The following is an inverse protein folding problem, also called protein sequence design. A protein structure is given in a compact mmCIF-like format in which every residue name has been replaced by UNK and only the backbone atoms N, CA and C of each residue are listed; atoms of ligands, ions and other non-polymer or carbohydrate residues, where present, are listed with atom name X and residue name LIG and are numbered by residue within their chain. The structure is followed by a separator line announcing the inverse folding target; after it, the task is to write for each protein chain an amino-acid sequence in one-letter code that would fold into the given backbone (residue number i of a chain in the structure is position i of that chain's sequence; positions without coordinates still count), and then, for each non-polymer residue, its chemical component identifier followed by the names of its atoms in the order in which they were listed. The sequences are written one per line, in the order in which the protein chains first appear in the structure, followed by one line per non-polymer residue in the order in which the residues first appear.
data_IF_148938206194
#
_entry.id   IF_148938206194
#
_cell.length_a   1.000
_cell.length_b   1.000
_cell.length_c   1.000
_cell.angle_alpha   90.00
_cell.angle_beta   90.00
_cell.angle_gamma   90.00
#
_symmetry.space_group_name_H-M   'P 1'
#
loop_
_entity.id
_entity.type
_entity.pdbx_description
1 polymer ?
#
# COMPACT_ATOMS: atom_id res chain seq x y z
N UNK A 1 57.56 -44.50 57.59
CA UNK A 1 57.87 -43.46 56.78
C UNK A 1 56.98 -42.29 56.23
N UNK A 2 56.05 -41.43 56.85
CA UNK A 2 55.19 -40.94 56.33
C UNK A 2 55.52 -39.60 55.79
N UNK A 3 55.36 -39.14 54.69
CA UNK A 3 55.37 -37.48 54.51
C UNK A 3 54.52 -37.70 53.23
N UNK A 4 53.40 -36.50 53.23
CA UNK A 4 52.85 -35.29 53.48
C UNK A 4 53.14 -34.62 51.66
N UNK A 5 52.27 -34.54 50.70
CA UNK A 5 51.85 -33.02 50.88
C UNK A 5 50.91 -32.53 50.14
N UNK A 6 50.01 -32.02 50.90
CA UNK A 6 48.87 -31.27 49.78
C UNK A 6 48.92 -30.25 48.98
N UNK A 7 48.34 -30.45 47.96
CA UNK A 7 48.65 -29.14 46.91
C UNK A 7 46.93 -27.99 46.74
N UNK A 8 46.73 -27.07 47.35
CA UNK A 8 45.36 -26.63 47.29
C UNK A 8 45.74 -25.67 45.71
N UNK A 9 44.33 -25.88 44.79
CA UNK A 9 44.30 -25.24 43.87
C UNK A 9 43.21 -24.66 44.00
N UNK A 10 42.56 -23.47 44.65
CA UNK A 10 41.39 -22.51 43.74
C UNK A 10 41.34 -21.87 42.59
N UNK A 11 40.50 -22.35 41.48
CA UNK A 11 40.21 -21.79 40.18
C UNK A 11 38.53 -21.54 40.58
N UNK A 12 37.99 -20.28 40.79
CA UNK A 12 36.11 -20.28 40.56
C UNK A 12 36.07 -19.69 39.12
N UNK A 13 34.99 -20.22 38.85
CA UNK A 13 34.83 -19.74 37.45
C UNK A 13 33.52 -20.91 36.75
N UNK A 14 32.44 -20.78 36.20
CA UNK A 14 31.72 -19.87 35.80
C UNK A 14 30.10 -20.58 35.09
N UNK A 15 28.95 -20.25 35.42
CA UNK A 15 27.84 -21.01 35.37
C UNK A 15 27.52 -21.04 33.70
N UNK A 16 27.29 -21.75 32.42
CA UNK A 16 26.17 -21.56 31.86
C UNK A 16 25.27 -23.08 31.57
N UNK A 17 24.41 -23.40 32.16
CA UNK A 17 23.56 -24.66 31.33
C UNK A 17 23.13 -24.04 29.95
N UNK A 18 23.54 -24.79 29.42
CA UNK A 18 23.05 -25.22 28.16
C UNK A 18 21.74 -25.38 28.26
N UNK A 19 20.40 -24.82 27.90
CA UNK A 19 19.13 -24.98 27.75
C UNK A 19 18.70 -25.11 25.83
N UNK A 20 19.11 -26.48 25.48
CA UNK A 20 18.84 -26.74 24.18
C UNK A 20 17.13 -28.22 24.92
N UNK A 21 16.28 -27.37 24.39
CA UNK A 21 15.10 -28.03 24.23
C UNK A 21 14.46 -28.24 22.71
N UNK A 22 14.76 -29.52 22.48
CA UNK A 22 14.70 -30.17 21.29
C UNK A 22 13.47 -29.55 20.15
N UNK A 23 13.22 -29.97 18.90
CA UNK A 23 12.08 -30.40 17.88
C UNK A 23 11.84 -29.30 16.73
N UNK A 24 11.77 -29.04 16.05
CA UNK A 24 11.55 -29.38 14.70
C UNK A 24 10.28 -29.01 14.20
N UNK A 25 10.12 -27.48 14.23
CA UNK A 25 9.86 -27.35 12.33
C UNK A 25 9.62 -25.58 12.28
N UNK A 26 10.87 -25.58 11.25
CA UNK A 26 10.62 -23.86 10.50
C UNK A 26 9.27 -23.55 9.69
N UNK A 27 7.98 -23.79 10.48
CA UNK A 27 7.01 -23.18 9.87
C UNK A 27 7.62 -21.44 10.25
N UNK A 28 7.49 -21.13 8.99
CA UNK A 28 7.61 -19.49 8.44
C UNK A 28 6.32 -19.06 9.48
N UNK A 29 6.77 -18.66 10.86
CA UNK A 29 5.87 -17.77 11.57
C UNK A 29 5.44 -16.43 10.85
N UNK A 30 4.41 -16.46 10.44
CA UNK A 30 3.68 -15.76 9.70
C UNK A 30 3.76 -14.24 10.69
N UNK A 31 3.99 -14.41 11.33
CA UNK A 31 4.36 -13.19 12.53
C UNK A 31 3.65 -12.06 11.71
N UNK A 32 2.30 -11.53 12.77
CA UNK A 32 1.93 -10.80 11.78
C UNK A 32 2.35 -9.32 12.57
N UNK A 33 2.67 -7.81 12.04
CA UNK A 33 2.39 -6.47 12.70
C UNK A 33 1.36 -5.28 12.28
N UNK A 34 1.33 -4.30 13.08
CA UNK A 34 0.27 -3.64 12.19
C UNK A 34 0.72 -2.40 11.95
N UNK A 35 0.05 -2.10 10.32
CA UNK A 35 0.64 -0.98 9.56
C UNK A 35 -0.72 -0.08 10.23
N UNK A 36 -0.60 1.02 10.89
CA UNK A 36 -1.46 2.03 11.00
C UNK A 36 -1.56 3.58 10.41
N UNK A 37 -2.70 3.72 9.37
CA UNK A 37 -2.89 4.55 8.59
C UNK A 37 -3.47 5.80 9.59
N UNK A 38 -2.75 6.99 9.89
CA UNK A 38 -3.76 7.95 9.68
C UNK A 38 -3.63 9.53 9.15
N UNK A 39 -5.04 9.26 7.85
CA UNK A 39 -4.90 9.89 7.31
C UNK A 39 -6.36 10.63 7.21
N UNK A 40 -6.23 11.82 6.88
CA UNK A 40 -7.60 12.61 6.94
C UNK A 40 -7.99 13.37 5.65
N UNK A 41 -9.38 13.63 5.58
CA UNK A 41 -9.75 14.12 4.07
C UNK A 41 -10.45 13.77 3.43
N UNK A 42 -10.55 12.03 3.46
CA UNK A 42 -10.87 11.08 2.80
C UNK A 42 -12.47 11.23 2.94
N UNK A 43 -13.27 11.31 2.07
CA UNK A 43 -14.59 11.21 1.74
C UNK A 43 -15.27 9.91 2.00
N UNK A 44 -16.14 9.68 2.10
CA UNK A 44 -17.00 8.24 2.37
C UNK A 44 -17.25 7.64 0.80
N UNK A 45 -16.98 6.50 0.00
CA UNK A 45 -17.27 6.11 -0.97
C UNK A 45 -18.50 5.38 -1.38
N UNK A 46 -18.97 5.63 -2.61
CA UNK A 46 -20.57 5.20 -2.57
C UNK A 46 -20.13 3.23 -2.77
N UNK A 47 -21.19 2.61 -2.76
CA UNK A 47 -21.16 1.37 -2.57
C UNK A 47 -20.30 0.57 -3.34
N UNK A 48 -20.00 0.67 -4.89
CA UNK A 48 -19.39 0.38 -5.59
C UNK A 48 -17.85 0.36 -5.49
N UNK A 49 -17.50 0.93 -4.60
CA UNK A 49 -15.86 0.92 -4.54
C UNK A 49 -15.33 1.17 -2.96
N UNK A 50 -14.25 1.11 -2.71
CA UNK A 50 -13.31 0.91 -1.47
C UNK A 50 -12.15 1.53 -1.53
N UNK A 51 -11.66 1.84 -0.50
CA UNK A 51 -10.41 2.16 -0.19
C UNK A 51 -9.58 0.68 0.17
N UNK A 52 -8.15 1.03 -0.98
CA UNK A 52 -7.34 -0.02 -0.65
C UNK A 52 -6.08 0.37 0.35
N UNK A 53 -5.34 -0.03 0.70
CA UNK A 53 -3.84 0.22 1.44
C UNK A 53 -2.98 -1.10 0.79
N UNK A 54 -1.51 -0.60 0.15
CA UNK A 54 -0.90 -1.38 -0.56
C UNK A 54 0.99 -0.95 -0.04
N UNK A 55 1.45 -1.75 0.00
CA UNK A 55 2.97 -1.98 0.19
C UNK A 55 3.70 -1.86 -0.66
N UNK A 56 4.71 -1.87 -1.10
CA UNK A 56 5.70 -2.34 -2.26
C UNK A 56 6.74 -2.39 -1.34
N UNK A 57 6.67 -4.12 -2.22
CA UNK A 57 7.88 -5.09 -1.50
C UNK A 57 8.83 -5.25 -2.55
N UNK A 58 9.60 -5.22 -2.94
CA UNK A 58 10.61 -5.46 -4.09
C UNK A 58 10.08 -4.72 -5.49
N UNK A 59 9.40 -4.12 -5.08
CA UNK A 59 8.82 -3.35 -6.40
C UNK A 59 7.46 -3.78 -6.89
N UNK A 60 6.86 -4.94 -5.98
CA UNK A 60 6.05 -5.56 -6.12
C UNK A 60 4.82 -5.06 -5.11
N UNK A 61 3.38 -4.51 -5.69
CA UNK A 61 2.47 -4.50 -4.80
C UNK A 61 1.54 -5.10 -3.62
N UNK A 62 1.64 -5.05 -2.85
CA UNK A 62 0.73 -6.06 -1.60
C UNK A 62 -0.15 -5.47 -0.86
N UNK A 63 -1.32 -5.68 -0.91
CA UNK A 63 -2.49 -5.48 -0.06
C UNK A 63 -2.42 -5.52 1.31
N UNK A 64 -2.61 -4.67 1.82
CA UNK A 64 -2.82 -4.42 3.04
C UNK A 64 -4.15 -4.77 3.79
N UNK A 65 -4.81 -4.59 2.95
CA UNK A 65 -6.57 -4.60 2.86
C UNK A 65 -7.45 -3.11 2.62
N UNK A 66 -8.71 -3.09 2.45
CA UNK A 66 -9.68 -2.57 2.69
C UNK A 66 -10.27 -1.73 3.35
N UNK A 67 -10.99 -0.17 3.02
CA UNK A 67 -11.37 0.34 4.00
C UNK A 67 -12.83 0.96 3.39
N UNK A 68 -13.75 1.51 4.22
CA UNK A 68 -14.98 2.66 3.44
C UNK A 68 -14.88 3.69 4.10
N UNK A 69 -13.99 4.19 5.38
CA UNK A 69 -14.03 5.41 5.77
C UNK A 69 -12.44 5.52 6.77
N UNK A 70 -12.10 6.81 6.62
CA UNK A 70 -11.27 7.31 7.39
C UNK A 70 -11.44 8.83 8.29
N UNK A 71 -12.73 8.40 8.73
CA UNK A 71 -13.20 9.57 9.87
C UNK A 71 -12.27 9.44 11.36
N UNK A 72 -11.71 8.15 11.01
CA UNK A 72 -10.57 7.75 12.55
C UNK A 72 -9.28 6.69 11.82
N UNK A 73 -8.28 7.28 12.51
CA UNK A 73 -7.30 5.79 12.60
C UNK A 73 -7.82 4.28 12.01
N UNK A 74 -6.71 4.19 11.05
CA UNK A 74 -7.31 2.26 10.49
C UNK A 74 -5.99 1.38 11.56
N UNK A 75 -6.09 0.47 11.62
CA UNK A 75 -4.97 -0.70 11.56
C UNK A 75 -4.98 -2.15 10.85
N UNK A 76 -4.37 -2.17 10.05
CA UNK A 76 -4.40 -3.14 9.49
C UNK A 76 -3.08 -4.23 10.16
N UNK A 77 -3.01 -6.02 10.35
CA UNK A 77 -2.53 -6.79 10.53
C UNK A 77 -1.91 -6.89 9.03
N UNK A 78 -0.11 -7.03 8.84
CA UNK A 78 -0.16 -7.52 7.83
C UNK A 78 0.91 -8.19 8.40
N UNK A 79 1.67 -8.99 7.25
CA UNK A 79 3.05 -10.21 7.64
C UNK A 79 4.29 -8.71 7.20
N UNK A 80 4.90 -9.41 9.02
CA UNK A 80 5.92 -8.32 9.43
C UNK A 80 7.00 -8.72 8.51
N UNK A 81 7.48 -9.46 8.37
CA UNK A 81 8.50 -10.18 6.75
C UNK A 81 8.10 -8.97 5.75
N UNK A 82 7.22 -9.11 5.06
CA UNK A 82 6.63 -8.05 4.02
C UNK A 82 6.63 -6.50 4.44
N UNK A 83 6.19 -5.98 5.75
CA UNK A 83 5.81 -4.76 6.21
C UNK A 83 7.13 -4.45 6.49
N UNK A 84 8.39 -5.17 7.31
CA UNK A 84 9.87 -4.59 7.32
C UNK A 84 10.52 -4.35 5.99
N UNK A 85 10.27 -5.19 5.17
CA UNK A 85 10.63 -5.00 3.78
C UNK A 85 9.81 -3.63 2.66
N UNK A 86 9.08 -3.40 3.13
CA UNK A 86 8.44 -2.63 2.20
C UNK A 86 8.59 -1.26 2.29
N UNK A 87 9.01 -0.48 1.06
CA UNK A 87 9.95 0.97 0.86
C UNK A 87 8.78 2.02 0.23
N UNK A 88 7.63 1.74 0.43
CA UNK A 88 6.26 2.65 -0.08
C UNK A 88 5.54 2.19 0.06
N UNK A 89 4.48 3.19 0.63
CA UNK A 89 2.69 2.67 0.95
C UNK A 89 2.03 3.68 -0.29
N UNK A 90 1.21 2.99 -0.75
CA UNK A 90 0.38 3.38 -1.73
C UNK A 90 -1.24 3.37 -1.15
N UNK A 91 -2.53 4.29 -1.41
CA UNK A 91 -3.26 4.31 -1.51
C UNK A 91 -4.05 4.81 -2.39
N UNK A 92 -5.24 3.68 -3.10
CA UNK A 92 -6.40 3.71 -4.25
C UNK A 92 -7.74 3.66 -3.78
N UNK A 93 -8.55 4.07 -5.16
CA UNK A 93 -9.96 3.38 -4.86
C UNK A 93 -9.96 2.13 -5.73
N UNK A 94 -10.68 1.14 -5.49
CA UNK A 94 -10.85 -0.02 -5.92
C UNK A 94 -12.29 -0.45 -6.04
N UNK A 95 -12.87 -0.77 -7.10
CA UNK A 95 -14.05 -1.34 -7.00
C UNK A 95 -14.47 -2.61 -6.29
N UNK A 96 -15.83 -2.39 -5.17
CA UNK A 96 -15.96 -3.31 -4.05
C UNK A 96 -15.91 -5.24 -4.79
N UNK A 97 -15.43 -5.68 -4.00
CA UNK A 97 -15.78 -7.04 -4.53
C UNK A 97 -14.86 -7.87 -5.64
N UNK A 98 -13.63 -6.72 -5.76
CA UNK A 98 -12.59 -7.25 -6.67
C UNK A 98 -11.71 -8.86 -6.37
N UNK A 99 -11.81 -9.73 -7.03
CA UNK A 99 -10.53 -10.83 -6.81
C UNK A 99 -9.80 -11.13 -7.87
N UNK A 100 -9.13 -12.44 -7.75
CA UNK A 100 -8.02 -13.16 -8.26
C UNK A 100 -7.24 -11.95 -9.20
N UNK A 101 -7.12 -11.81 -10.34
CA UNK A 101 -5.71 -11.15 -10.81
C UNK A 101 -6.26 -9.73 -10.70
N UNK A 102 -7.80 -9.10 -10.93
CA UNK A 102 -8.09 -7.76 -10.71
C UNK A 102 -7.82 -7.42 -9.22
N UNK A 103 -7.62 -8.25 -8.38
CA UNK A 103 -7.57 -7.50 -6.99
C UNK A 103 -5.77 -7.91 -6.58
N UNK A 104 -4.83 -8.30 -7.67
CA UNK A 104 -3.39 -8.71 -7.47
C UNK A 104 -2.72 -7.05 -7.52
N UNK A 105 -3.42 -6.22 -8.12
CA UNK A 105 -2.30 -4.68 -8.13
C UNK A 105 -3.31 -3.67 -7.88
N UNK A 106 -2.91 -2.45 -7.48
CA UNK A 106 -4.05 -1.61 -7.13
C UNK A 106 -4.41 -0.65 -8.51
N UNK A 107 -5.46 -0.70 -8.55
CA UNK A 107 -6.53 0.23 -10.10
C UNK A 107 -5.71 1.52 -10.61
N UNK A 108 -5.62 2.34 -11.47
CA UNK A 108 -5.44 3.60 -12.07
C UNK A 108 -5.52 4.50 -10.98
N UNK A 109 -6.32 4.52 -10.33
CA UNK A 109 -6.61 5.43 -9.46
C UNK A 109 -6.30 5.62 -7.97
N UNK A 110 -4.80 6.16 -7.57
CA UNK A 110 -4.44 5.77 -6.85
C UNK A 110 -4.53 7.60 -5.90
N UNK A 111 -4.35 7.69 -5.05
CA UNK A 111 -4.63 8.70 -3.72
C UNK A 111 -3.90 9.79 -3.44
N UNK A 112 -3.05 8.22 -2.79
CA UNK A 112 -1.87 9.31 -2.26
C UNK A 112 -0.85 8.24 -2.21
N UNK A 113 0.46 8.42 -1.86
CA UNK A 113 2.05 7.94 -1.67
C UNK A 113 2.77 8.23 -1.13
N UNK A 114 3.75 7.52 -0.36
CA UNK A 114 4.54 7.91 0.83
C UNK A 114 5.75 7.10 0.68
N UNK A 115 6.92 7.44 0.88
CA UNK A 115 8.18 6.38 1.06
C UNK A 115 8.02 6.64 2.22
N UNK A 116 8.65 5.07 2.90
CA UNK A 116 9.02 4.71 4.22
C UNK A 116 10.20 5.46 4.23
N UNK A 117 10.62 6.51 5.43
CA UNK A 117 11.84 6.36 6.04
C UNK A 117 11.70 5.70 7.78
N UNK A 118 12.55 4.91 7.58
CA UNK A 118 12.70 4.13 8.71
C UNK A 118 11.37 3.26 8.78
N UNK A 119 10.14 3.26 10.63
CA UNK A 119 9.13 2.90 10.76
C UNK A 119 7.93 3.69 9.96
N UNK A 120 8.18 4.99 9.25
CA UNK A 120 7.01 5.98 9.09
C UNK A 120 7.18 6.42 7.62
N UNK A 121 5.66 6.91 7.06
CA UNK A 121 6.30 7.31 5.71
C UNK A 121 5.03 8.42 5.96
N UNK A 122 5.37 9.80 5.71
CA UNK A 122 4.76 10.86 5.16
C UNK A 122 3.89 10.69 3.68
N UNK A 123 2.65 10.44 3.70
CA UNK A 123 1.54 10.55 2.94
C UNK A 123 0.87 11.58 2.20
N UNK A 124 0.95 11.68 0.89
CA UNK A 124 0.44 12.85 0.63
C UNK A 124 -0.03 12.62 -0.90
N UNK A 125 -0.95 13.54 -1.71
CA UNK A 125 -1.18 12.98 -3.06
C UNK A 125 0.37 13.48 -4.10
N UNK A 126 0.82 13.64 -3.60
CA UNK A 126 2.32 13.99 -4.19
C UNK A 126 2.43 14.13 -5.61
N UNK A 127 3.01 13.70 -6.48
CA UNK A 127 2.90 13.37 -7.74
C UNK A 127 2.27 12.24 -8.20
N UNK A 128 1.08 12.01 -8.42
CA UNK A 128 0.69 10.62 -8.66
C UNK A 128 0.61 9.91 -10.01
N UNK A 129 1.67 10.48 -10.78
CA UNK A 129 2.50 9.67 -11.71
C UNK A 129 3.75 10.38 -11.69
N UNK A 130 4.89 9.41 -12.51
CA UNK A 130 5.93 10.03 -12.91
C UNK A 130 6.47 10.80 -14.22
N UNK A 131 5.92 12.14 -13.45
CA UNK A 131 5.90 13.13 -15.05
C UNK A 131 7.25 13.47 -15.22
N UNK A 132 8.03 12.94 -14.93
CA UNK A 132 9.48 13.34 -15.34
C UNK A 132 10.00 12.18 -16.44
N UNK A 133 9.95 10.96 -16.44
CA UNK A 133 10.22 10.15 -17.64
C UNK A 133 8.96 9.62 -18.27
N UNK A 134 8.07 9.78 -17.75
CA UNK A 134 6.69 9.00 -18.44
C UNK A 134 5.95 9.50 -19.74
N UNK A 135 6.31 10.72 -19.77
CA UNK A 135 5.38 12.16 -21.00
C UNK A 135 4.34 11.70 -20.68
N UNK A 136 3.74 12.13 -19.26
CA UNK A 136 2.06 11.91 -19.69
C UNK A 136 1.44 12.63 -20.93
N UNK A 137 0.82 11.86 -21.57
CA UNK A 137 0.18 12.31 -22.72
C UNK A 137 -1.57 12.26 -22.74
N UNK A 138 -2.21 12.96 -22.47
CA UNK A 138 -3.86 13.31 -22.52
C UNK A 138 -3.96 13.57 -24.31
N UNK A 139 -5.44 13.46 -24.40
CA UNK A 139 -6.13 14.10 -25.28
C UNK A 139 -7.72 15.00 -24.46
N UNK A 140 -7.64 16.58 -24.37
CA UNK A 140 -8.74 17.03 -24.34
C UNK A 140 -9.69 17.28 -25.58
N UNK A 141 -10.86 17.46 -25.37
CA UNK A 141 -11.65 17.80 -26.17
C UNK A 141 -12.79 19.14 -25.54
N UNK A 142 -12.43 20.29 -25.87
CA UNK A 142 -13.92 21.02 -25.45
C UNK A 142 -15.35 20.07 -25.73
N UNK A 143 -16.28 20.40 -25.00
CA UNK A 143 -17.75 19.89 -25.43
C UNK A 143 -19.21 20.64 -24.85
N UNK A 144 -19.98 20.77 -25.45
CA UNK A 144 -21.17 21.52 -24.79
C UNK A 144 -22.48 20.57 -24.91
N UNK A 145 -22.36 19.10 -24.22
CA UNK A 145 -23.25 18.28 -24.36
C UNK A 145 -24.72 18.46 -23.98
N UNK A 146 -24.72 19.87 -23.33
CA UNK A 146 -26.39 20.43 -23.05
C UNK A 146 -26.99 20.76 -24.27
N UNK A 147 -25.95 21.30 -25.50
CA UNK A 147 -26.64 21.68 -26.52
C UNK A 147 -26.33 21.21 -28.08
N UNK A 148 -25.72 19.62 -27.63
CA UNK A 148 -25.35 18.69 -28.48
C UNK A 148 -27.05 17.90 -29.04
N UNK A 149 -27.11 17.41 -29.87
CA UNK A 149 -28.51 16.85 -30.12
C UNK A 149 -28.00 15.32 -30.13
N UNK A 150 -28.55 14.25 -29.62
CA UNK A 150 -28.33 12.95 -29.56
C UNK A 150 -28.09 12.17 -31.03
N UNK A 151 -26.79 11.94 -31.44
CA UNK A 151 -26.61 11.63 -32.95
C UNK A 151 -26.46 12.05 -34.27
N UNK A 152 -26.73 14.05 -33.39
CA UNK A 152 -25.45 15.04 -34.49
C UNK A 152 -24.26 15.10 -34.19
N UNK A 153 -23.89 16.01 -35.48
CA UNK A 153 -22.85 16.02 -35.28
C UNK A 153 -22.17 17.08 -34.50
N UNK A 154 -20.83 17.38 -33.62
CA UNK A 154 -20.47 18.44 -32.93
C UNK A 154 -20.97 20.00 -33.83
N UNK A 155 -21.71 20.80 -33.23
CA UNK A 155 -22.53 21.70 -33.63
C UNK A 155 -21.20 23.28 -33.71
N UNK A 156 -20.25 23.22 -33.04
CA UNK A 156 -18.98 23.88 -33.27
C UNK A 156 -19.16 25.41 -31.74
N UNK A 157 -20.23 25.03 -31.05
CA UNK A 157 -21.02 26.30 -29.93
C UNK A 157 -19.64 25.96 -28.67
N UNK A 158 -18.96 25.17 -28.49
CA UNK A 158 -19.07 23.96 -27.19
C UNK A 158 -17.56 25.34 -26.59
N UNK A 159 -18.47 26.51 -26.06
CA UNK A 159 -17.92 27.63 -25.19
C UNK A 159 -17.51 27.26 -24.25
N UNK A 160 -18.08 26.30 -23.23
CA UNK A 160 -18.90 26.35 -21.58
C UNK A 160 -18.44 25.19 -21.04
N UNK A 161 -17.03 24.28 -21.59
CA UNK A 161 -17.52 23.37 -20.84
C UNK A 161 -15.51 22.65 -21.50
N UNK A 162 -15.10 22.62 -20.34
CA UNK A 162 -13.71 21.14 -20.27
C UNK A 162 -14.37 19.94 -19.67
N UNK A 163 -14.59 18.88 -20.59
CA UNK A 163 -14.88 17.57 -20.18
C UNK A 163 -14.14 16.55 -19.94
N UNK A 164 -13.95 15.84 -19.69
CA UNK A 164 -13.55 14.36 -19.60
C UNK A 164 -13.53 13.16 -20.17
N UNK A 165 -13.90 12.87 -21.28
CA UNK A 165 -14.06 11.46 -21.93
C UNK A 165 -13.24 10.79 -23.16
N UNK A 166 -13.18 9.84 -23.49
CA UNK A 166 -12.37 8.72 -24.69
C UNK A 166 -12.77 9.72 -25.77
N UNK A 167 -11.65 10.29 -26.50
CA UNK A 167 -12.07 10.95 -27.78
C UNK A 167 -12.54 10.49 -28.67
N UNK A 168 -13.64 10.98 -29.47
CA UNK A 168 -14.75 10.21 -30.58
C UNK A 168 -15.34 9.30 -30.24
N UNK A 169 -16.34 8.85 -28.60
CA UNK A 169 -16.98 8.49 -28.55
C UNK A 169 -18.43 9.41 -28.06
N UNK A 170 -20.01 9.05 -28.29
CA UNK A 170 -20.86 9.78 -28.19
C UNK A 170 -20.97 9.94 -26.20
N UNK A 171 -21.37 10.78 -25.70
CA UNK A 171 -21.67 11.31 -24.35
C UNK A 171 -22.60 9.84 -23.86
N UNK A 172 -22.43 9.32 -22.63
CA UNK A 172 -22.88 8.51 -21.90
C UNK A 172 -23.98 9.01 -20.83
#
# INVERSE_FOLDING_TARGET
MTKKIVILALLAFGLIFTSCNDDDEKTSDSSKENLTLNIAGLEELGSDFVYEGWIIVDGVPVSTGTFTSAAAEQSFEVDAAKLEAAIKFVLSIEPAGETGDDAATPSSTKLVVGEFSGESATVSVGTVGNFATEAPSGKFFLRSPTDEMSGAENNGNDENGIWFGIPGTPPT
#
